data_IF_271850974801
#
_entry.id   IF_271850974801
#
_cell.length_a   1.000
_cell.length_b   1.000
_cell.length_c   1.000
_cell.angle_alpha   90.00
_cell.angle_beta   90.00
_cell.angle_gamma   90.00
#
_symmetry.space_group_name_H-M   'P 1'
#
loop_
_entity.id
_entity.type
_entity.pdbx_description
1 polymer ?
#
# COMPACT_ATOMS: atom_id res chain seq x y z
N UNK A 1 6.83 -12.23 9.64
CA UNK A 1 6.25 -11.13 7.99
C UNK A 1 6.14 -9.55 8.59
N UNK A 2 6.80 -9.15 8.39
CA UNK A 2 7.63 -8.02 8.63
C UNK A 2 6.69 -7.51 7.78
N UNK A 3 5.98 -6.78 8.69
CA UNK A 3 4.45 -5.23 8.05
C UNK A 3 5.30 -4.53 7.87
N UNK A 4 4.98 -4.19 6.37
CA UNK A 4 6.16 -3.42 5.45
C UNK A 4 5.77 -2.03 6.07
N UNK A 5 5.78 -1.48 6.98
CA UNK A 5 5.04 -0.70 8.09
C UNK A 5 6.23 0.38 7.62
N UNK A 6 6.12 1.84 6.51
CA UNK A 6 6.60 3.03 6.35
C UNK A 6 6.89 3.54 8.02
N UNK A 7 8.36 2.92 8.45
CA UNK A 7 8.84 3.99 9.67
C UNK A 7 9.10 5.38 9.51
N UNK A 8 8.51 5.92 10.11
CA UNK A 8 8.83 7.56 10.71
C UNK A 8 10.24 7.99 10.49
N UNK A 9 10.68 8.99 9.91
CA UNK A 9 12.23 8.98 10.17
C UNK A 9 12.28 10.30 9.74
N UNK A 10 13.59 10.92 10.02
CA UNK A 10 14.03 12.13 9.72
C UNK A 10 13.39 12.61 8.23
N UNK A 11 13.15 13.69 7.94
CA UNK A 11 13.14 14.06 6.47
C UNK A 11 14.00 14.35 5.54
N UNK A 12 14.58 14.09 4.39
CA UNK A 12 15.46 14.02 3.96
C UNK A 12 15.42 14.43 2.61
N UNK A 13 15.83 15.96 1.92
CA UNK A 13 15.51 16.40 0.54
C UNK A 13 15.96 15.93 -0.08
N UNK A 14 15.25 15.35 -1.41
CA UNK A 14 15.39 14.75 -2.39
C UNK A 14 15.02 15.68 -3.82
N UNK A 15 16.07 15.51 -5.13
CA UNK A 15 15.72 15.79 -5.75
C UNK A 15 14.63 15.23 -7.08
N UNK A 16 13.54 15.81 -7.37
CA UNK A 16 12.96 15.13 -8.30
C UNK A 16 12.73 15.84 -9.46
N UNK A 17 12.36 15.60 -10.81
CA UNK A 17 11.84 16.31 -11.82
C UNK A 17 10.21 16.12 -11.76
N UNK A 18 9.97 17.32 -11.45
CA UNK A 18 8.53 17.40 -12.29
C UNK A 18 8.12 18.43 -13.01
N UNK A 19 6.69 18.65 -13.59
CA UNK A 19 6.53 19.46 -14.39
C UNK A 19 6.73 20.85 -14.28
N UNK A 20 6.81 21.90 -14.64
CA UNK A 20 6.99 23.29 -14.22
C UNK A 20 5.88 24.14 -13.98
N UNK A 21 4.82 23.84 -15.09
CA UNK A 21 3.44 24.27 -15.08
C UNK A 21 2.95 23.33 -13.90
N UNK A 22 2.86 22.57 -13.53
CA UNK A 22 2.59 21.72 -11.97
C UNK A 22 3.03 22.64 -10.98
N UNK A 23 4.18 22.86 -10.80
CA UNK A 23 4.72 23.19 -10.11
C UNK A 23 4.46 25.05 -9.44
N UNK A 24 4.17 25.88 -10.76
CA UNK A 24 3.97 27.24 -10.60
C UNK A 24 2.02 27.11 -10.46
N UNK A 25 1.38 25.97 -10.85
CA UNK A 25 -0.02 25.84 -10.27
C UNK A 25 -0.52 25.75 -8.69
N UNK A 26 0.47 25.01 -8.76
CA UNK A 26 0.20 24.77 -7.25
C UNK A 26 1.14 25.85 -6.10
N UNK A 27 2.17 26.40 -6.32
CA UNK A 27 2.11 27.62 -5.58
C UNK A 27 0.97 28.98 -5.92
N UNK A 28 0.62 28.92 -6.68
CA UNK A 28 -0.26 29.87 -6.92
C UNK A 28 -1.67 29.87 -5.93
N UNK A 29 -1.89 28.47 -5.93
CA UNK A 29 -2.68 27.68 -5.12
C UNK A 29 -2.54 27.75 -3.69
N UNK A 30 -1.11 28.14 -3.41
CA UNK A 30 -0.89 28.16 -1.78
C UNK A 30 -0.70 26.60 -1.01
N UNK A 31 -0.57 25.32 -2.21
CA UNK A 31 -0.09 24.45 -2.14
C UNK A 31 1.36 24.11 -1.31
N UNK A 32 1.16 23.19 -0.46
CA UNK A 32 2.57 22.45 0.29
C UNK A 32 2.76 21.64 -0.68
N UNK A 33 3.76 21.69 -1.19
CA UNK A 33 4.59 20.61 -2.43
C UNK A 33 4.84 19.35 -1.58
N UNK A 34 5.98 19.63 -0.37
CA UNK A 34 6.60 18.74 0.19
C UNK A 34 5.23 17.62 0.75
N UNK A 35 3.74 18.40 1.58
CA UNK A 35 2.78 17.26 2.40
C UNK A 35 2.24 16.59 1.28
N UNK A 36 1.70 17.29 0.31
CA UNK A 36 1.24 16.69 -1.25
C UNK A 36 1.99 15.34 -1.58
N UNK A 37 3.44 15.88 -2.02
CA UNK A 37 4.27 14.65 -2.36
C UNK A 37 4.81 13.80 -1.57
N UNK A 38 4.81 14.00 -0.37
CA UNK A 38 4.96 12.42 0.79
C UNK A 38 3.53 11.86 0.94
N UNK A 39 2.19 12.57 1.05
CA UNK A 39 1.34 11.77 1.00
C UNK A 39 0.61 11.02 -0.21
N UNK A 40 1.16 11.65 -1.48
CA UNK A 40 1.02 10.65 -2.35
C UNK A 40 1.90 9.62 -3.03
N UNK A 41 3.20 10.01 -2.94
CA UNK A 41 4.41 9.09 -2.51
C UNK A 41 4.06 7.77 -1.52
N UNK A 42 3.68 7.77 0.20
CA UNK A 42 2.95 7.10 1.05
C UNK A 42 2.22 5.88 0.22
N UNK A 43 1.11 6.84 -0.30
CA UNK A 43 0.08 5.95 -1.36
C UNK A 43 0.00 4.76 -2.06
N UNK A 44 1.14 5.85 -3.09
CA UNK A 44 1.82 4.87 -3.87
C UNK A 44 2.93 3.80 -3.89
N UNK A 45 3.53 3.99 -2.42
CA UNK A 45 4.45 2.99 -1.77
C UNK A 45 3.41 1.86 -1.19
N UNK A 46 2.00 2.00 -0.81
CA UNK A 46 1.45 0.88 0.32
C UNK A 46 0.72 0.24 -1.43
N UNK A 47 0.38 0.78 -1.92
CA UNK A 47 -0.38 0.31 -3.01
C UNK A 47 0.80 -0.83 -3.91
N UNK A 48 1.62 -0.46 -4.15
CA UNK A 48 2.62 -1.66 -4.36
C UNK A 48 3.26 -2.69 -3.74
N UNK A 49 3.15 -2.52 -2.26
CA UNK A 49 3.47 -3.22 -1.46
C UNK A 49 2.31 -4.18 -1.39
N UNK A 50 1.00 -3.70 -1.29
CA UNK A 50 -0.13 -4.31 -1.47
C UNK A 50 -0.46 -5.61 -2.39
N UNK A 51 0.66 -5.36 -3.66
CA UNK A 51 0.29 -5.62 -5.16
C UNK A 51 1.38 -7.24 -5.22
N UNK A 52 2.43 -6.56 -4.25
CA UNK A 52 3.68 -7.60 -4.38
C UNK A 52 3.51 -8.66 -3.43
N UNK A 53 2.56 -8.49 -2.11
CA UNK A 53 2.04 -8.89 -1.02
C UNK A 53 1.11 -10.47 -1.96
N UNK A 54 -0.09 -9.33 -2.65
CA UNK A 54 -0.92 -10.62 -2.78
C UNK A 54 -0.07 -11.52 -4.38
N UNK A 55 0.67 -11.11 -5.13
CA UNK A 55 1.74 -11.89 -5.79
C UNK A 55 2.47 -12.82 -5.33
N UNK A 56 2.86 -12.83 -3.75
CA UNK A 56 3.51 -13.71 -2.91
C UNK A 56 2.92 -14.73 -2.92
N UNK A 57 1.71 -14.11 -1.88
CA UNK A 57 0.91 -14.83 -0.79
C UNK A 57 -0.44 -15.86 -1.81
N UNK A 58 0.00 -15.61 -3.55
CA UNK A 58 -1.39 -15.73 -4.16
C UNK A 58 -1.16 -17.59 -4.01
N UNK A 59 -0.20 -18.63 -4.09
CA UNK A 59 0.13 -19.60 -4.16
C UNK A 59 -0.32 -20.37 -2.60
N UNK A 60 0.19 -19.35 -1.36
CA UNK A 60 -0.43 -19.87 -0.20
C UNK A 60 -1.99 -20.28 0.01
N UNK A 61 -2.32 -18.25 -0.51
CA UNK A 61 -4.08 -18.76 -0.56
C UNK A 61 -4.24 -19.78 -1.37
N UNK A 62 -4.27 -19.99 -2.51
CA UNK A 62 -4.56 -21.17 -3.44
C UNK A 62 -4.51 -22.65 -2.74
N UNK A 63 -3.15 -22.48 -1.77
CA UNK A 63 -3.08 -23.90 -1.29
C UNK A 63 -4.25 -24.21 -0.01
N UNK A 64 -4.39 -22.79 0.97
CA UNK A 64 -5.27 -22.62 2.15
C UNK A 64 -6.86 -23.17 1.57
N UNK A 65 -7.25 -22.55 0.48
CA UNK A 65 -8.17 -22.59 -0.53
C UNK A 65 -8.66 -24.09 -0.69
N UNK A 66 -7.77 -24.56 -1.26
CA UNK A 66 -7.59 -26.52 -1.52
C UNK A 66 -7.72 -27.44 -0.40
N UNK A 67 -7.34 -26.59 0.60
CA UNK A 67 -7.40 -27.14 1.86
C UNK A 67 -8.58 -27.31 2.60
N UNK A 68 -9.14 -25.86 2.76
CA UNK A 68 -10.59 -25.61 2.81
C UNK A 68 -11.61 -26.39 2.14
N UNK A 69 -11.45 -26.42 0.59
CA UNK A 69 -12.39 -27.06 0.00
C UNK A 69 -12.48 -28.74 0.30
N UNK A 70 -11.37 -29.46 1.14
CA UNK A 70 -11.14 -31.09 1.14
C UNK A 70 -11.65 -31.43 2.57
N UNK A 71 -11.46 -30.37 3.77
CA UNK A 71 -11.63 -30.00 4.86
C UNK A 71 -13.35 -29.66 5.50
N UNK A 72 -13.40 -29.30 4.28
CA UNK A 72 -15.02 -28.19 5.09
C UNK A 72 -14.38 -26.91 5.79
N UNK A 73 -15.11 -25.54 5.62
CA UNK A 73 -14.43 -24.66 6.65
C UNK A 73 -14.88 -25.33 8.36
N UNK A 74 -13.65 -25.00 9.26
CA UNK A 74 -13.74 -25.21 10.75
C UNK A 74 -14.54 -24.50 10.82
N UNK A 75 -15.29 -24.88 12.07
CA UNK A 75 -16.29 -24.74 12.85
C UNK A 75 -17.35 -23.68 11.99
N UNK A 76 -17.80 -24.14 10.48
CA UNK A 76 -18.87 -23.44 10.17
C UNK A 76 -20.08 -23.64 10.70
N UNK A 77 -19.94 -24.49 11.66
CA UNK A 77 -21.61 -24.30 12.55
C UNK A 77 -21.32 -23.67 13.66
N UNK A 78 -20.88 -22.54 13.80
CA UNK A 78 -20.73 -21.67 15.08
C UNK A 78 -20.43 -20.00 14.12
N UNK A 79 -20.78 -19.60 12.96
CA UNK A 79 -20.56 -18.99 12.21
C UNK A 79 -22.01 -18.10 11.88
N UNK A 80 -22.38 -17.66 13.21
CA UNK A 80 -23.80 -16.97 13.77
C UNK A 80 -23.36 -15.43 12.40
N UNK A 81 -24.52 -14.63 11.78
CA UNK A 81 -24.48 -14.53 11.00
C UNK A 81 -24.02 -12.84 11.55
#
# INVERSE_FOLDING_TARGET
MKHDRVVSGKRKSVNLSIDTGVIAAARDAGINLSKVSEAAILAATRAEQARRWKEENKPAMEDWNRWLERNRMPYAEHRLW
#
